data_IF_901382997330
#
_entry.id   IF_901382997330
#
_cell.length_a   1.000
_cell.length_b   1.000
_cell.length_c   1.000
_cell.angle_alpha   90.00
_cell.angle_beta   90.00
_cell.angle_gamma   90.00
#
_symmetry.space_group_name_H-M   'P 1'
#
loop_
_entity.id
_entity.type
_entity.pdbx_description
1 polymer ?
#
# COMPACT_ATOMS: atom_id res chain seq x y z
N UNK A 1 18.31 10.16 25.80
CA UNK A 1 17.12 9.40 24.83
C UNK A 1 16.99 9.73 23.40
N UNK A 2 17.19 8.61 23.09
CA UNK A 2 16.86 8.43 21.56
C UNK A 2 15.24 8.94 21.33
N UNK A 3 15.43 9.78 20.41
CA UNK A 3 13.93 10.12 19.87
C UNK A 3 13.74 9.45 18.52
N UNK A 4 12.56 8.70 18.56
CA UNK A 4 12.13 8.03 17.26
C UNK A 4 11.01 9.08 16.75
N UNK A 5 10.91 8.40 15.53
CA UNK A 5 9.55 8.95 14.49
C UNK A 5 8.97 8.06 13.88
N UNK A 6 7.33 8.00 14.65
CA UNK A 6 6.76 6.89 13.79
C UNK A 6 5.99 7.58 12.91
N UNK A 7 5.88 7.66 11.57
CA UNK A 7 5.62 8.09 10.60
C UNK A 7 4.27 7.54 10.01
N UNK A 8 3.68 7.68 9.36
CA UNK A 8 2.70 7.57 8.27
C UNK A 8 1.24 6.82 9.34
N UNK A 9 1.06 7.19 10.48
CA UNK A 9 -0.16 6.24 11.06
C UNK A 9 -1.11 7.17 10.78
N UNK A 10 -1.81 7.01 9.95
CA UNK A 10 -2.57 7.53 9.78
C UNK A 10 -4.12 6.80 10.67
N UNK A 11 -4.10 5.75 10.98
CA UNK A 11 -5.10 5.41 11.54
C UNK A 11 -4.96 5.70 12.79
N UNK A 12 -3.70 6.78 13.34
CA UNK A 12 -4.05 6.50 14.98
C UNK A 12 -3.63 5.60 15.99
N UNK A 13 -3.08 3.90 15.58
CA UNK A 13 -3.10 3.06 16.00
C UNK A 13 -1.95 2.70 16.71
N UNK A 14 -0.56 3.03 16.46
CA UNK A 14 0.51 2.04 16.75
C UNK A 14 0.41 2.41 18.22
N UNK A 15 -0.01 3.58 18.97
CA UNK A 15 0.16 2.96 20.45
C UNK A 15 -0.97 1.88 21.15
N UNK A 16 -1.99 0.70 19.89
CA UNK A 16 -2.08 -0.07 20.51
C UNK A 16 -1.27 -1.12 20.13
N UNK A 17 0.17 -1.10 19.31
CA UNK A 17 0.59 -2.11 19.41
C UNK A 17 1.79 -1.83 20.00
N UNK A 18 2.56 -0.77 20.18
CA UNK A 18 3.79 -0.17 20.88
C UNK A 18 3.29 0.26 22.49
N UNK A 19 3.87 -0.64 23.51
CA UNK A 19 3.91 -0.45 25.14
C UNK A 19 4.51 1.23 25.15
N UNK A 20 4.12 2.13 24.94
CA UNK A 20 4.78 3.44 25.19
C UNK A 20 5.47 3.66 26.64
N UNK A 21 4.69 3.47 27.19
CA UNK A 21 4.90 3.20 28.64
C UNK A 21 6.02 2.37 29.30
N UNK A 22 6.21 1.30 29.05
CA UNK A 22 6.82 0.62 29.17
C UNK A 22 8.67 0.75 28.73
N UNK A 23 8.23 2.02 27.19
CA UNK A 23 9.47 2.29 26.73
C UNK A 23 9.62 3.52 26.80
N UNK A 24 9.11 3.99 27.77
CA UNK A 24 9.73 6.39 28.10
C UNK A 24 10.48 6.26 28.57
N UNK A 25 11.17 5.28 29.40
CA UNK A 25 12.86 5.55 30.14
C UNK A 25 13.91 5.68 29.07
N UNK A 26 13.82 4.76 27.92
CA UNK A 26 14.68 4.67 26.72
C UNK A 26 14.49 5.76 25.33
N UNK A 27 13.24 5.56 25.55
CA UNK A 27 13.06 6.32 23.93
C UNK A 27 11.99 7.69 24.35
N UNK A 28 12.30 8.32 23.25
CA UNK A 28 11.29 9.61 23.15
C UNK A 28 10.39 9.16 21.67
N UNK A 29 8.91 9.08 21.63
CA UNK A 29 8.43 8.72 20.46
C UNK A 29 7.62 9.90 20.14
N UNK A 30 7.62 10.35 18.91
CA UNK A 30 6.71 11.13 18.34
C UNK A 30 5.89 10.39 17.17
N UNK A 31 4.68 10.57 16.94
CA UNK A 31 4.01 10.07 15.91
C UNK A 31 3.67 11.22 15.34
N UNK A 32 3.58 10.79 13.40
CA UNK A 32 3.04 11.40 12.36
C UNK A 32 1.91 11.01 12.09
N UNK A 33 1.15 11.40 12.37
CA UNK A 33 -0.74 10.79 11.60
C UNK A 33 -0.74 11.21 10.41
N UNK A 34 -0.19 11.67 9.17
CA UNK A 34 -0.32 12.82 8.51
C UNK A 34 0.65 12.86 7.60
N UNK A 35 0.46 12.67 6.09
CA UNK A 35 1.71 12.63 5.12
C UNK A 35 2.39 14.17 5.29
N UNK A 36 3.82 14.21 5.12
CA UNK A 36 3.92 15.69 4.88
C UNK A 36 3.97 16.23 3.62
N UNK A 37 3.72 17.37 3.53
CA UNK A 37 3.22 17.99 2.22
C UNK A 37 4.36 18.25 1.39
N UNK A 38 5.63 17.97 1.78
CA UNK A 38 6.70 18.37 1.12
C UNK A 38 8.19 17.60 1.70
N UNK A 39 9.20 17.30 1.15
CA UNK A 39 10.27 17.14 1.29
C UNK A 39 10.95 17.88 2.59
N UNK A 40 10.86 19.21 2.38
CA UNK A 40 11.81 20.27 2.56
C UNK A 40 10.47 20.39 4.64
N UNK A 41 9.31 19.79 4.66
CA UNK A 41 8.75 19.70 6.02
C UNK A 41 8.89 18.37 6.46
N UNK A 42 9.23 17.58 5.81
CA UNK A 42 10.05 16.52 6.17
C UNK A 42 11.21 16.31 7.15
N UNK A 43 12.01 17.32 6.39
CA UNK A 43 13.71 17.08 6.67
C UNK A 43 13.31 18.03 7.69
N UNK A 44 12.56 19.46 8.13
CA UNK A 44 12.66 20.36 9.37
C UNK A 44 11.62 19.48 9.89
N UNK A 45 10.40 18.70 10.74
CA UNK A 45 10.11 18.19 11.19
C UNK A 45 10.92 17.18 11.55
N UNK A 46 11.92 16.26 10.98
CA UNK A 46 12.72 15.39 11.36
C UNK A 46 13.84 15.38 12.08
N UNK A 47 14.74 16.29 11.67
CA UNK A 47 15.73 16.90 12.13
C UNK A 47 16.37 16.42 13.05
N UNK A 48 15.58 16.09 14.23
CA UNK A 48 15.85 15.79 15.36
C UNK A 48 15.89 14.61 15.82
N UNK A 49 15.65 13.66 15.07
CA UNK A 49 14.80 12.64 15.00
C UNK A 49 16.27 11.39 15.16
N UNK A 50 16.84 10.45 15.73
CA UNK A 50 17.89 9.39 15.79
C UNK A 50 17.43 8.42 15.07
N UNK A 51 16.04 7.93 15.05
CA UNK A 51 15.35 6.66 14.63
C UNK A 51 14.29 7.04 13.75
N UNK A 52 13.58 6.50 12.79
CA UNK A 52 12.50 6.77 11.77
C UNK A 52 12.00 4.96 12.17
N UNK A 53 10.72 5.63 12.42
CA UNK A 53 10.03 3.92 12.22
C UNK A 53 8.90 4.38 10.91
N UNK A 54 9.06 3.74 9.40
CA UNK A 54 8.33 3.65 8.52
C UNK A 54 7.64 3.02 7.81
N UNK A 55 6.10 3.23 7.42
CA UNK A 55 5.19 2.37 7.34
C UNK A 55 5.38 2.18 5.44
N UNK A 56 5.88 1.29 5.03
CA UNK A 56 6.09 0.59 3.26
C UNK A 56 6.70 1.73 2.98
N UNK A 57 6.49 2.24 1.69
CA UNK A 57 6.89 2.96 0.58
C UNK A 57 5.94 4.63 0.62
N UNK A 58 5.50 4.87 1.53
CA UNK A 58 4.48 5.83 2.09
C UNK A 58 5.22 7.00 2.08
N UNK A 59 6.18 7.16 3.07
CA UNK A 59 7.36 8.74 2.65
C UNK A 59 8.28 8.25 2.40
N UNK A 60 9.02 8.63 1.17
CA UNK A 60 10.05 8.42 0.26
C UNK A 60 11.30 8.99 1.43
N UNK A 61 12.03 7.99 1.44
CA UNK A 61 13.18 8.35 2.24
C UNK A 61 14.44 8.29 1.23
N UNK A 62 14.39 9.45 0.59
CA UNK A 62 15.47 10.17 -0.50
C UNK A 62 16.58 10.48 0.26
N UNK A 63 18.19 10.72 -0.94
CA UNK A 63 19.37 11.00 -0.39
C UNK A 63 19.13 12.19 -0.08
N UNK A 64 18.59 13.29 -0.71
CA UNK A 64 18.35 14.33 0.26
C UNK A 64 17.88 14.67 1.47
N UNK A 65 16.65 13.63 1.85
CA UNK A 65 16.02 13.95 3.18
C UNK A 65 17.45 12.78 4.37
N UNK A 66 18.08 12.25 4.09
CA UNK A 66 19.05 11.38 4.50
C UNK A 66 20.49 11.92 4.85
N UNK A 67 20.80 13.14 3.56
CA UNK A 67 21.67 14.44 3.95
C UNK A 67 21.85 15.09 5.33
N UNK A 68 20.04 15.60 4.99
CA UNK A 68 19.73 16.63 5.95
C UNK A 68 19.46 16.02 7.42
N UNK A 69 18.88 14.52 7.53
CA UNK A 69 19.20 14.45 8.84
C UNK A 69 20.24 13.78 9.64
N UNK A 70 21.26 14.94 9.78
CA UNK A 70 22.37 14.58 10.76
C UNK A 70 22.33 13.35 11.39
N UNK A 71 21.48 13.49 12.24
CA UNK A 71 21.34 13.00 13.56
C UNK A 71 20.50 11.67 13.67
N UNK A 72 20.22 11.21 12.41
CA UNK A 72 19.50 9.72 11.70
C UNK A 72 20.67 8.56 12.12
N UNK A 73 20.68 7.85 12.63
CA UNK A 73 20.86 6.52 13.15
C UNK A 73 20.32 5.25 12.24
N UNK A 74 19.32 5.14 12.72
CA UNK A 74 18.72 3.87 12.23
C UNK A 74 16.83 4.15 11.24
N UNK A 75 16.93 3.51 10.36
CA UNK A 75 15.49 3.38 9.66
C UNK A 75 15.30 2.06 9.89
N UNK A 76 14.27 1.95 10.28
CA UNK A 76 13.51 0.60 10.86
C UNK A 76 11.68 0.55 10.10
N UNK A 77 11.85 0.14 8.76
CA UNK A 77 10.52 -0.18 8.23
C UNK A 77 9.51 -1.53 7.63
N UNK A 78 8.16 -1.43 7.79
CA UNK A 78 7.47 -2.51 7.85
C UNK A 78 7.35 -3.33 6.73
N UNK A 79 7.72 -4.76 6.77
CA UNK A 79 8.35 -5.52 5.58
C UNK A 79 9.88 -5.79 5.35
N UNK A 80 9.72 -6.18 4.55
CA UNK A 80 11.47 -7.15 4.23
C UNK A 80 12.19 -6.39 3.08
N UNK A 81 11.37 -5.63 2.55
CA UNK A 81 12.04 -5.02 1.58
C UNK A 81 11.51 -3.24 1.42
N UNK A 82 11.85 -2.15 0.93
CA UNK A 82 11.32 -1.01 0.80
C UNK A 82 12.17 -0.06 -0.10
N UNK A 83 11.50 -0.02 -1.47
CA UNK A 83 12.31 1.11 -2.73
C UNK A 83 12.08 2.43 -2.51
N UNK A 84 11.29 3.16 -1.54
CA UNK A 84 11.52 4.52 -1.52
C UNK A 84 12.61 4.89 -0.47
N UNK A 85 13.53 3.60 0.10
CA UNK A 85 14.62 4.07 0.88
C UNK A 85 15.58 4.46 0.29
N UNK A 86 16.72 5.17 -0.54
CA UNK A 86 18.00 5.52 -0.68
C UNK A 86 18.58 4.66 0.09
N UNK A 87 19.28 3.73 0.04
CA UNK A 87 19.85 2.39 0.78
C UNK A 87 21.36 3.07 0.43
N UNK A 88 21.40 3.43 -0.60
CA UNK A 88 23.36 3.51 -0.82
C UNK A 88 23.75 5.17 0.26
N UNK A 89 22.54 6.08 0.29
CA UNK A 89 22.52 7.16 1.04
C UNK A 89 22.99 6.78 2.17
N UNK A 90 22.11 5.95 2.60
CA UNK A 90 22.03 5.93 4.16
C UNK A 90 22.89 4.77 4.45
N UNK A 91 23.42 3.45 4.00
CA UNK A 91 25.22 2.79 3.59
C UNK A 91 26.22 4.18 3.85
N UNK A 92 26.40 5.29 3.01
CA UNK A 92 27.28 6.15 3.08
C UNK A 92 27.21 7.01 4.06
N UNK A 93 26.15 7.20 4.98
CA UNK A 93 26.08 7.58 6.51
C UNK A 93 26.15 6.95 7.38
N UNK A 94 26.56 5.23 7.44
CA UNK A 94 26.17 4.47 8.35
C UNK A 94 25.32 4.17 8.74
N UNK A 95 24.08 4.38 8.55
CA UNK A 95 22.89 4.63 8.42
C UNK A 95 22.06 2.70 8.75
N UNK A 96 21.77 2.10 9.70
CA UNK A 96 21.29 1.02 9.85
C UNK A 96 20.12 1.19 9.09
N UNK A 97 19.91 0.63 8.30
CA UNK A 97 17.91 0.05 7.34
C UNK A 97 18.11 -1.15 8.24
N UNK A 98 16.46 -1.54 8.76
CA UNK A 98 16.22 -2.72 8.86
C UNK A 98 14.99 -2.71 8.85
N UNK A 99 14.34 -4.44 8.20
CA UNK A 99 12.92 -4.62 7.97
C UNK A 99 12.08 -5.63 9.59
N UNK A 100 11.00 -5.60 8.46
CA UNK A 100 10.27 -6.68 9.75
C UNK A 100 9.34 -7.60 8.62
N UNK A 101 9.05 -8.90 9.35
CA UNK A 101 8.44 -9.86 8.46
C UNK A 101 6.67 -9.12 7.74
N UNK A 102 5.88 -9.98 6.95
CA UNK A 102 4.92 -9.46 6.89
C UNK A 102 4.20 -10.64 6.32
N UNK A 103 2.67 -10.44 6.45
CA UNK A 103 1.48 -11.71 6.12
C UNK A 103 1.21 -10.94 4.58
N UNK A 104 1.19 -12.15 4.20
CA UNK A 104 0.55 -11.71 2.96
C UNK A 104 -0.50 -12.27 2.23
N UNK A 105 -1.39 -12.65 3.32
CA UNK A 105 -3.05 -12.65 3.32
C UNK A 105 -4.04 -11.67 2.89
N UNK A 106 -3.70 -10.38 3.75
CA UNK A 106 -4.38 -9.28 3.70
C UNK A 106 -5.05 -9.00 2.14
N UNK A 107 -3.74 -8.76 1.19
CA UNK A 107 -3.50 -8.12 -0.02
C UNK A 107 -5.05 -8.68 -0.80
N UNK A 108 -4.60 -10.69 -1.23
CA UNK A 108 -5.38 -11.20 -2.10
C UNK A 108 -6.99 -11.10 -1.51
N UNK A 109 -7.03 -10.86 0.11
CA UNK A 109 -8.50 -10.78 0.51
C UNK A 109 -9.48 -9.21 -0.04
N UNK A 110 -8.16 -7.95 0.15
CA UNK A 110 -8.92 -7.11 -0.67
C UNK A 110 -9.00 -6.80 -1.97
N UNK A 111 -8.28 -7.69 -2.72
CA UNK A 111 -8.03 -8.03 -3.93
C UNK A 111 -9.52 -8.63 -4.58
N UNK A 112 -10.25 -9.65 -4.15
CA UNK A 112 -11.51 -10.35 -3.87
C UNK A 112 -12.79 -8.98 -3.32
N UNK A 113 -12.35 -8.30 -2.29
CA UNK A 113 -13.17 -7.71 -2.07
C UNK A 113 -13.48 -6.60 -3.28
N UNK A 114 -12.67 -6.10 -3.63
CA UNK A 114 -12.53 -5.14 -4.59
C UNK A 114 -13.33 -5.59 -6.37
N UNK A 115 -13.04 -7.00 -6.03
CA UNK A 115 -13.61 -8.32 -7.43
C UNK A 115 -15.23 -8.18 -7.46
N UNK A 116 -15.66 -8.79 -6.26
CA UNK A 116 -17.13 -8.87 -5.73
C UNK A 116 -17.85 -7.35 -5.54
N UNK A 117 -16.84 -6.48 -5.01
CA UNK A 117 -17.57 -5.06 -4.77
C UNK A 117 -18.26 -4.22 -6.61
N UNK A 118 -17.01 -4.64 -7.19
CA UNK A 118 -17.31 -4.00 -8.52
C UNK A 118 -18.31 -5.30 -9.31
N UNK A 119 -18.52 -6.54 -9.03
CA UNK A 119 -19.26 -7.35 -9.64
C UNK A 119 -20.74 -7.49 -9.30
N UNK A 120 -21.06 -7.01 -7.95
CA UNK A 120 -22.06 -6.79 -7.08
C UNK A 120 -22.53 -5.21 -7.06
N UNK A 121 -21.94 -4.15 -7.64
CA UNK A 121 -21.78 -2.93 -7.79
C UNK A 121 -22.26 -2.25 -6.48
N UNK A 122 -21.36 -2.88 -5.49
CA UNK A 122 -21.52 -2.50 -3.90
C UNK A 122 -21.59 -0.87 -3.26
N UNK A 123 -20.57 -0.41 -4.27
CA UNK A 123 -20.76 1.12 -3.92
C UNK A 123 -21.80 1.84 -4.27
N UNK A 124 -22.26 1.33 -5.41
CA UNK A 124 -23.36 2.33 -5.89
C UNK A 124 -24.71 1.72 -5.00
N UNK A 125 -24.97 0.40 -4.75
CA UNK A 125 -25.95 -0.01 -3.90
C UNK A 125 -26.23 0.43 -2.41
N UNK A 126 -24.33 0.32 -1.86
CA UNK A 126 -24.73 0.70 -0.50
C UNK A 126 -25.04 2.24 -0.68
N UNK A 127 -24.27 3.14 -1.17
CA UNK A 127 -25.22 4.87 -1.36
C UNK A 127 -26.51 4.80 -1.63
N UNK A 128 -26.77 4.36 -2.25
CA UNK A 128 -28.74 3.90 -2.94
C UNK A 128 -29.28 3.68 -1.58
N UNK A 129 -29.17 2.53 -0.91
CA UNK A 129 -29.78 2.31 0.24
C UNK A 129 -29.55 2.89 1.64
N UNK A 130 -28.95 4.10 1.49
CA UNK A 130 -28.69 5.30 2.56
C UNK A 130 -29.71 6.14 2.27
N UNK A 131 -29.69 6.31 0.81
CA UNK A 131 -30.76 7.04 -0.08
C UNK A 131 -32.16 7.08 0.21
N UNK A 132 -32.94 5.79 0.53
CA UNK A 132 -34.37 5.72 0.48
C UNK A 132 -34.33 4.47 -0.69
N UNK A 133 -33.06 3.98 -1.89
CA UNK A 133 -33.64 3.66 -2.92
C UNK A 133 -33.58 1.82 -2.58
N UNK A 134 -34.10 0.92 -3.30
CA UNK A 134 -34.11 -0.45 -3.47
C UNK A 134 -33.81 -1.17 -4.46
N UNK A 135 -32.57 -1.99 -4.64
CA UNK A 135 -32.18 -2.71 -5.82
C UNK A 135 -32.06 -1.66 -7.01
N UNK A 136 -31.28 -1.34 -7.54
CA UNK A 136 -30.90 -0.02 -8.44
C UNK A 136 -29.92 -0.61 -9.65
N UNK A 137 -29.44 -1.52 -9.25
CA UNK A 137 -28.56 -2.80 -10.22
C UNK A 137 -28.69 -3.86 -10.52
N UNK A 138 -27.67 -4.26 -11.09
CA UNK A 138 -28.00 -5.67 -11.86
C UNK A 138 -26.32 -6.00 -11.68
N UNK A 139 -25.94 -6.97 -10.36
CA UNK A 139 -24.90 -7.74 -10.51
C UNK A 139 -24.16 -8.80 -11.78
N UNK A 140 -22.97 -8.79 -11.86
CA UNK A 140 -22.63 -10.20 -12.62
C UNK A 140 -22.26 -11.35 -11.81
N UNK A 141 -22.30 -12.50 -12.48
CA UNK A 141 -21.92 -13.75 -11.39
C UNK A 141 -20.38 -13.92 -11.88
N UNK A 142 -19.68 -14.51 -11.37
CA UNK A 142 -18.35 -14.81 -11.86
C UNK A 142 -18.02 -15.93 -12.47
N UNK A 143 -19.09 -17.33 -12.00
CA UNK A 143 -19.05 -18.25 -12.41
C UNK A 143 -18.79 -18.44 -14.20
N UNK A 144 -17.91 -19.04 -14.62
CA UNK A 144 -17.21 -19.15 -15.88
C UNK A 144 -17.24 -17.99 -16.71
N UNK A 145 -16.38 -16.88 -15.91
CA UNK A 145 -15.66 -15.48 -16.19
C UNK A 145 -14.31 -16.19 -15.68
N UNK A 146 -13.32 -15.65 -16.89
CA UNK A 146 -11.99 -15.39 -17.15
C UNK A 146 -11.35 -14.43 -15.86
N UNK A 147 -10.64 -14.69 -15.49
CA UNK A 147 -9.33 -14.04 -14.40
C UNK A 147 -8.33 -13.75 -15.23
N UNK A 148 -8.20 -12.72 -15.64
CA UNK A 148 -6.64 -12.22 -16.10
C UNK A 148 -5.25 -11.75 -14.98
N UNK A 149 -4.77 -12.96 -14.40
CA UNK A 149 -3.31 -12.27 -13.66
C UNK A 149 -2.06 -11.25 -13.84
N UNK A 150 -2.20 -10.66 -13.92
CA UNK A 150 -0.53 -10.01 -14.70
C UNK A 150 0.15 -10.29 -13.02
N UNK A 151 1.21 -11.34 -13.26
CA UNK A 151 1.78 -11.90 -12.23
C UNK A 151 0.98 -13.17 -11.55
N UNK A 152 2.26 -14.06 -11.35
CA UNK A 152 2.23 -15.14 -10.84
C UNK A 152 2.58 -15.18 -9.37
N UNK A 153 2.78 -14.36 -8.99
CA UNK A 153 4.05 -14.36 -7.50
C UNK A 153 3.07 -14.93 -6.23
N UNK A 154 3.65 -14.68 -4.76
CA UNK A 154 3.07 -15.19 -3.77
C UNK A 154 1.12 -14.53 -3.85
N UNK A 155 0.99 -13.32 -4.06
CA UNK A 155 -0.31 -12.81 -4.10
C UNK A 155 -1.24 -13.14 -5.46
N UNK A 156 -0.59 -13.10 -6.57
CA UNK A 156 -1.32 -13.56 -7.50
C UNK A 156 -2.04 -14.95 -7.71
N UNK A 157 -0.90 -16.18 -6.82
CA UNK A 157 -1.24 -17.52 -7.39
C UNK A 157 -2.48 -17.61 -5.78
N UNK A 158 -2.60 -17.14 -4.63
CA UNK A 158 -3.52 -17.11 -4.12
C UNK A 158 -4.91 -16.52 -4.67
N UNK A 159 -4.86 -15.57 -5.28
CA UNK A 159 -6.28 -14.91 -5.91
C UNK A 159 -6.62 -15.79 -7.22
N UNK A 160 -5.59 -16.49 -7.55
CA UNK A 160 -6.00 -17.87 -8.53
C UNK A 160 -6.20 -18.94 -7.89
N UNK A 161 -6.21 -19.32 -7.03
CA UNK A 161 -6.69 -20.03 -6.38
C UNK A 161 -8.13 -19.69 -5.88
N UNK A 162 -8.63 -18.77 -4.98
CA UNK A 162 -10.00 -18.61 -4.94
C UNK A 162 -10.90 -18.49 -6.06
N UNK A 163 -10.18 -17.76 -7.12
CA UNK A 163 -10.94 -17.52 -8.70
C UNK A 163 -11.64 -19.14 -8.78
N UNK A 164 -10.83 -19.89 -8.80
CA UNK A 164 -11.42 -21.12 -8.97
C UNK A 164 -12.30 -21.98 -8.23
N UNK A 165 -12.21 -21.53 -6.64
CA UNK A 165 -13.20 -21.70 -5.88
C UNK A 165 -14.69 -21.34 -6.40
N UNK A 166 -14.50 -20.22 -7.09
CA UNK A 166 -15.68 -19.23 -7.79
C UNK A 166 -15.93 -19.49 -8.96
N UNK A 167 -15.33 -21.19 -9.40
CA UNK A 167 -15.38 -21.20 -10.77
C UNK A 167 -15.49 -20.40 -11.97
N UNK A 168 -14.01 -19.95 -11.86
CA UNK A 168 -13.51 -19.41 -12.72
C UNK A 168 -12.59 -19.68 -13.51
N UNK A 169 -12.32 -19.65 -14.98
CA UNK A 169 -11.12 -19.70 -15.55
C UNK A 169 -10.36 -18.79 -15.27
N UNK A 170 -8.95 -19.13 -14.95
CA UNK A 170 -7.93 -18.03 -14.92
C UNK A 170 -7.02 -18.63 -15.68
N UNK A 171 -6.42 -17.23 -16.24
CA UNK A 171 -5.41 -16.88 -17.51
C UNK A 171 -4.25 -16.00 -16.55
N UNK A 172 -3.05 -16.54 -16.58
CA UNK A 172 -1.84 -15.95 -15.67
C UNK A 172 -0.72 -16.04 -16.84
N UNK A 173 -0.33 -14.40 -17.03
CA UNK A 173 0.62 -13.81 -17.77
C UNK A 173 1.72 -13.77 -16.66
N UNK A 174 2.85 -14.42 -16.36
CA UNK A 174 4.50 -13.56 -15.64
C UNK A 174 5.72 -14.13 -16.30
N UNK A 175 6.81 -13.46 -15.89
CA UNK A 175 7.74 -13.16 -16.45
C UNK A 175 8.10 -12.31 -17.82
N UNK A 176 9.25 -11.63 -18.01
CA UNK A 176 9.35 -10.50 -18.65
C UNK A 176 8.11 -10.13 -19.09
N UNK A 177 7.07 -9.28 -18.30
CA UNK A 177 6.63 -8.36 -18.28
C UNK A 177 6.80 -7.31 -19.17
N UNK A 178 6.54 -6.96 -20.23
CA UNK A 178 7.07 -6.01 -21.66
C UNK A 178 6.15 -4.64 -20.94
N UNK A 179 6.13 -3.59 -19.77
CA UNK A 179 5.11 -3.08 -19.70
C UNK A 179 4.56 -2.54 -20.63
N UNK A 180 4.90 -1.82 -21.86
CA UNK A 180 4.40 -1.93 -22.88
C UNK A 180 3.22 -2.24 -23.32
N UNK A 181 2.61 -3.72 -22.93
CA UNK A 181 1.57 -4.78 -23.37
C UNK A 181 0.54 -4.24 -22.51
N UNK A 182 1.26 -4.19 -21.01
CA UNK A 182 -0.12 -3.56 -20.42
C UNK A 182 -0.79 -1.97 -20.47
N UNK A 183 0.00 -1.51 -21.51
CA UNK A 183 -0.54 -0.08 -21.55
C UNK A 183 -2.05 0.38 -22.55
N UNK A 184 -2.43 -0.87 -23.23
CA UNK A 184 -4.05 -0.76 -24.29
C UNK A 184 -4.43 -1.39 -23.38
N UNK A 185 -5.43 -0.63 -22.94
CA UNK A 185 -6.35 -0.12 -21.68
C UNK A 185 -7.56 -0.89 -23.29
N UNK A 186 -7.50 -0.49 -24.42
CA UNK A 186 -8.46 -0.26 -26.09
C UNK A 186 -8.56 -1.73 -26.17
N UNK A 187 -7.46 -2.73 -25.61
CA UNK A 187 -7.78 -4.05 -26.62
C UNK A 187 -8.69 -5.24 -24.99
N UNK A 188 -8.70 -4.29 -24.07
CA UNK A 188 -10.01 -4.72 -22.58
C UNK A 188 -11.35 -5.00 -23.41
N UNK A 189 -12.07 -6.25 -23.08
CA UNK A 189 -13.39 -5.98 -23.51
C UNK A 189 -14.15 -5.13 -22.52
N UNK A 190 -15.67 -4.73 -23.45
CA UNK A 190 -16.01 -3.62 -22.22
C UNK A 190 -16.54 -4.11 -21.31
N UNK A 191 -16.77 -5.10 -21.27
CA UNK A 191 -17.05 -5.56 -19.99
C UNK A 191 -16.22 -5.96 -19.10
N UNK A 192 -14.62 -5.79 -18.88
CA UNK A 192 -13.89 -6.15 -18.27
C UNK A 192 -13.90 -5.00 -16.96
N UNK A 193 -13.31 -6.05 -15.75
CA UNK A 193 -13.40 -5.06 -14.61
C UNK A 193 -11.54 -4.93 -14.81
N UNK A 194 -10.88 -3.89 -14.30
CA UNK A 194 -9.54 -3.84 -13.92
C UNK A 194 -9.23 -3.84 -12.16
N UNK A 195 -8.32 -4.53 -11.87
CA UNK A 195 -8.02 -4.15 -10.35
C UNK A 195 -6.32 -4.35 -10.51
N UNK A 196 -6.32 -3.40 -9.61
CA UNK A 196 -4.68 -2.84 -9.11
C UNK A 196 -4.71 -2.44 -7.52
N UNK A 197 -4.17 -4.14 -6.88
CA UNK A 197 -3.90 -3.76 -5.58
C UNK A 197 -2.11 -4.11 -5.34
N UNK A 198 -1.42 -3.99 -6.36
CA UNK A 198 0.64 -4.15 -6.71
C UNK A 198 1.12 -2.40 -6.75
N UNK A 199 0.66 -1.76 -7.31
CA UNK A 199 1.76 -0.57 -7.25
C UNK A 199 0.95 0.68 -8.43
N UNK A 200 0.41 1.35 -8.24
CA UNK A 200 0.11 2.80 -8.88
C UNK A 200 0.35 2.95 -10.27
N UNK A 201 1.80 3.23 -9.87
CA UNK A 201 2.55 3.59 -11.68
C UNK A 201 2.43 2.46 -12.60
N UNK A 202 1.88 1.09 -12.58
CA UNK A 202 1.69 0.14 -13.16
C UNK A 202 1.09 0.58 -14.29
N UNK A 203 -0.11 1.30 -13.98
CA UNK A 203 -1.49 1.70 -14.96
C UNK A 203 -1.13 3.05 -14.74
N UNK A 204 -1.29 3.87 -16.43
CA UNK A 204 -1.28 5.34 -16.76
C UNK A 204 -2.75 5.85 -15.99
N UNK A 205 -2.14 6.73 -15.13
CA UNK A 205 -3.60 7.01 -14.47
C UNK A 205 -4.66 8.07 -15.39
N UNK A 206 -3.91 8.58 -16.18
CA UNK A 206 -4.95 9.43 -17.24
C UNK A 206 -5.74 8.64 -18.16
N UNK A 207 -4.79 7.66 -19.03
CA UNK A 207 -5.36 6.58 -19.57
C UNK A 207 -6.51 5.71 -19.02
N UNK A 208 -6.72 5.25 -17.59
CA UNK A 208 -7.51 4.83 -16.55
C UNK A 208 -8.55 5.66 -16.95
N UNK A 209 -8.52 7.32 -16.13
CA UNK A 209 -9.42 7.99 -16.32
C UNK A 209 -10.11 8.48 -17.55
N UNK A 210 -9.22 8.30 -18.54
CA UNK A 210 -9.99 8.20 -20.12
C UNK A 210 -10.76 6.99 -20.46
N UNK A 211 -10.28 5.96 -20.19
CA UNK A 211 -11.21 4.32 -20.22
C UNK A 211 -12.37 4.50 -19.48
N UNK A 212 -12.55 4.79 -18.09
CA UNK A 212 -13.53 4.64 -17.49
C UNK A 212 -14.24 5.67 -17.37
N UNK A 213 -13.89 6.86 -17.96
CA UNK A 213 -14.79 7.87 -18.20
C UNK A 213 -16.04 7.75 -19.64
N UNK A 214 -15.32 7.38 -20.20
CA UNK A 214 -15.72 6.70 -22.13
C UNK A 214 -16.23 5.26 -22.14
N UNK A 215 -16.45 4.26 -20.71
CA UNK A 215 -16.93 3.42 -20.67
C UNK A 215 -15.92 2.19 -21.94
N UNK A 216 -14.74 2.23 -21.65
CA UNK A 216 -14.07 1.61 -23.07
C UNK A 216 -13.97 0.17 -21.98
N UNK A 217 -13.65 0.50 -21.07
CA UNK A 217 -14.16 -0.78 -19.70
C UNK A 217 -15.36 -0.63 -18.57
N UNK A 218 -15.86 -1.86 -18.16
CA UNK A 218 -16.70 -1.43 -17.54
C UNK A 218 -16.44 -0.46 -16.31
N UNK A 219 -15.26 -1.12 -15.20
CA UNK A 219 -14.94 -0.40 -13.80
C UNK A 219 -13.50 -0.75 -13.80
N UNK A 220 -13.43 -0.07 -12.58
CA UNK A 220 -11.63 -0.55 -11.81
C UNK A 220 -12.07 -0.64 -10.38
N UNK A 221 -11.26 -1.52 -9.86
CA UNK A 221 -11.05 -1.63 -8.30
C UNK A 221 -9.60 -1.34 -8.21
N UNK A 222 -9.35 -0.24 -7.45
CA UNK A 222 -8.23 0.95 -7.25
C UNK A 222 -7.83 0.80 -5.29
N UNK A 223 -6.10 -0.46 -5.04
CA UNK A 223 -5.84 0.35 -3.86
C UNK A 223 -4.60 1.01 -3.71
N UNK A 224 -4.25 1.75 -5.03
CA UNK A 224 -2.90 1.86 -5.32
C UNK A 224 -2.92 2.86 -6.04
N UNK A 225 -2.00 3.71 -6.26
CA UNK A 225 -2.26 5.46 -7.30
C UNK A 225 -0.73 5.21 -7.29
N UNK A 226 -0.90 6.56 -8.96
CA UNK A 226 0.46 7.14 -9.01
C UNK A 226 1.07 7.87 -7.99
N UNK A 227 -0.01 9.01 -7.62
CA UNK A 227 0.80 9.61 -5.83
C UNK A 227 -0.30 9.06 -4.99
N UNK A 228 0.20 9.21 -3.91
CA UNK A 228 -0.10 8.78 -2.60
C UNK A 228 0.34 9.75 -1.65
N UNK A 229 -0.55 10.47 -0.91
CA UNK A 229 -2.11 9.87 -0.91
C UNK A 229 -2.62 10.37 -2.45
N UNK A 230 -3.61 9.77 -2.81
CA UNK A 230 -4.52 10.52 -3.59
C UNK A 230 -4.79 11.89 -3.50
N UNK A 231 -4.83 12.81 -4.02
CA UNK A 231 -5.32 14.46 -4.21
C UNK A 231 -7.21 13.95 -4.00
N UNK A 232 -7.38 15.07 -3.08
CA UNK A 232 -8.90 15.15 -3.14
C UNK A 232 -9.88 15.72 -4.22
N UNK A 233 -9.10 16.16 -5.06
CA UNK A 233 -9.64 16.82 -6.69
C UNK A 233 -9.21 16.19 -7.68
N UNK A 234 -8.89 14.32 -7.02
CA UNK A 234 -8.03 13.55 -8.25
C UNK A 234 -9.96 12.79 -9.02
N UNK A 235 -9.81 12.97 -10.57
CA UNK A 235 -10.81 12.56 -11.21
C UNK A 235 -11.69 11.18 -10.92
N UNK A 236 -10.68 10.38 -10.29
CA UNK A 236 -10.88 8.94 -10.08
C UNK A 236 -11.96 8.90 -8.66
N UNK A 237 -11.70 9.36 -8.06
CA UNK A 237 -12.64 9.99 -7.31
C UNK A 237 -14.79 10.29 -7.34
N UNK A 238 -14.17 11.00 -8.54
CA UNK A 238 -15.66 11.03 -8.86
C UNK A 238 -16.49 10.19 -10.04
N UNK A 239 -15.64 8.83 -10.41
CA UNK A 239 -16.15 8.43 -11.24
C UNK A 239 -17.56 6.77 -10.75
N UNK A 240 -18.10 6.90 -11.39
CA UNK A 240 -19.41 5.94 -10.66
C UNK A 240 -18.75 4.46 -10.71
N UNK A 241 -17.86 4.32 -11.75
CA UNK A 241 -17.46 2.87 -12.16
C UNK A 241 -16.00 2.66 -11.79
N UNK A 242 -15.83 3.46 -10.43
CA UNK A 242 -14.40 3.43 -10.18
C UNK A 242 -14.46 3.33 -8.54
N UNK A 243 -14.09 1.98 -8.07
CA UNK A 243 -14.06 1.48 -6.33
C UNK A 243 -12.50 1.66 -5.89
N UNK A 244 -12.36 2.73 -4.79
CA UNK A 244 -11.07 3.18 -4.19
C UNK A 244 -10.65 2.96 -2.91
N UNK A 245 -9.88 2.10 -2.63
CA UNK A 245 -9.59 2.06 -1.17
C UNK A 245 -8.07 2.13 -1.36
N UNK A 246 -7.44 3.22 0.00
CA UNK A 246 -6.61 4.24 0.33
C UNK A 246 -5.23 3.15 0.85
N UNK A 247 -4.60 2.27 -0.01
CA UNK A 247 -3.61 1.60 -0.12
C UNK A 247 -3.64 0.52 1.46
N UNK A 248 -4.76 -0.18 1.71
CA UNK A 248 -4.89 -0.84 2.20
C UNK A 248 -4.96 -2.55 2.84
N UNK A 249 -4.44 -2.04 1.28
CA UNK A 249 -3.78 -4.18 0.87
C UNK A 249 -3.33 -4.95 1.83
N UNK A 250 -2.43 -4.46 2.87
CA UNK A 250 -1.66 -5.08 4.15
C UNK A 250 -2.16 -4.27 5.58
N UNK A 251 -3.34 -3.73 5.56
CA UNK A 251 -3.94 -2.92 6.73
C UNK A 251 -4.37 -4.02 7.37
N UNK A 252 -4.05 -4.69 8.11
CA UNK A 252 -4.71 -5.82 9.44
C UNK A 252 -4.16 -5.46 10.11
N UNK A 253 -4.77 -5.79 11.51
CA UNK A 253 -4.65 -6.13 12.87
C UNK A 253 -3.00 -7.03 13.01
N UNK A 254 -3.16 -7.85 12.77
CA UNK A 254 -2.39 -8.67 12.44
C UNK A 254 -1.26 -8.54 12.09
N UNK A 255 -0.88 -7.77 10.82
CA UNK A 255 -0.05 -6.95 10.16
C UNK A 255 0.43 -5.94 11.08
N UNK A 256 0.02 -5.35 11.98
CA UNK A 256 0.31 -4.34 12.38
C UNK A 256 0.94 -4.78 13.76
N UNK A 257 0.43 -5.90 14.39
CA UNK A 257 1.41 -6.11 15.18
C UNK A 257 2.47 -7.19 15.24
N UNK A 258 2.28 -7.37 14.13
CA UNK A 258 4.05 -8.18 13.45
C UNK A 258 4.53 -6.91 13.41
N UNK A 259 4.33 -5.62 12.72
CA UNK A 259 5.21 -4.94 11.70
C UNK A 259 5.68 -3.72 13.60
N UNK A 260 4.66 -3.47 14.42
CA UNK A 260 5.08 -2.39 15.61
C UNK A 260 6.10 -3.69 16.09
N UNK A 261 5.73 -4.38 16.57
CA UNK A 261 6.42 -5.34 17.66
C UNK A 261 8.16 -5.72 17.45
N UNK A 262 7.69 -5.97 15.67
CA UNK A 262 9.43 -5.91 15.19
C UNK A 262 10.05 -4.98 14.55
N UNK A 263 9.73 -3.58 15.03
CA UNK A 263 9.95 -2.44 14.52
C UNK A 263 10.49 -2.42 16.17
N UNK A 264 10.30 -2.60 17.07
CA UNK A 264 10.84 -2.24 18.48
C UNK A 264 11.67 -3.66 18.95
N UNK A 265 11.60 -4.69 18.72
CA UNK A 265 12.57 -5.76 18.62
C UNK A 265 13.81 -5.15 17.72
N UNK A 266 13.79 -4.54 16.35
CA UNK A 266 14.99 -4.02 15.23
C UNK A 266 15.63 -3.11 16.11
N UNK A 267 14.92 -2.42 16.94
CA UNK A 267 15.34 -0.42 17.82
C UNK A 267 16.32 -1.20 18.55
N UNK A 268 16.04 -2.12 19.37
CA UNK A 268 16.76 -2.81 20.62
C UNK A 268 18.03 -2.97 20.07
N UNK A 269 17.50 -4.22 19.09
CA UNK A 269 18.86 -4.90 18.37
C UNK A 269 19.58 -3.88 17.71
N UNK A 270 19.33 -3.03 17.04
CA UNK A 270 20.32 -1.57 16.86
C UNK A 270 20.99 -1.28 17.73
N UNK A 271 20.68 -0.87 18.68
CA UNK A 271 21.14 0.15 19.74
C UNK A 271 21.81 -0.87 20.68
N UNK A 272 21.36 -2.01 20.82
CA UNK A 272 22.94 -2.72 21.33
C UNK A 272 23.65 -3.38 20.24
N UNK A 273 24.15 -2.83 19.08
CA UNK A 273 25.04 -2.63 17.88
C UNK A 273 25.25 -4.77 17.28
N UNK A 274 24.28 -5.06 17.30
CA UNK A 274 23.38 -6.13 17.01
C UNK A 274 22.70 -5.79 16.06
N UNK A 275 22.41 -5.61 15.09
CA UNK A 275 21.57 -5.39 14.53
C UNK A 275 20.70 -6.32 13.41
N UNK A 276 19.48 -6.46 13.17
CA UNK A 276 18.64 -7.40 12.62
C UNK A 276 17.83 -7.40 11.51
N UNK A 277 17.64 -8.62 10.83
CA UNK A 277 16.46 -8.12 9.84
C UNK A 277 17.34 -7.14 8.54
N UNK A 278 18.53 -6.77 8.73
CA UNK A 278 19.18 -5.24 7.74
C UNK A 278 18.79 -5.73 6.47
N UNK A 279 18.64 -4.28 5.74
CA UNK A 279 18.07 -4.66 4.48
C UNK A 279 19.30 -3.50 3.84
N UNK A 280 20.39 -4.70 3.14
CA UNK A 280 21.30 -3.91 2.06
C UNK A 280 20.88 -3.59 0.75
#
# INVERSE_FOLDING_TARGET
MLKVAVLDDYQNVSQQFIDLKKLSGKYEFKIFNEAFASEDEAIEKLIDFQVLFIMRERTPITKNLIDNLVKLKFIITSGSRNKSIDLEAAKKRKIVVSGTDSNTNPTPELTWALILGLARHFKEEIDNMYQGYWQTTVGVELKGKILGLIGLGRVGTQVAKIAKAFGMQVMAWSENLDLNKCKELDNMKKTAYLINTSRGPIINEDDLIIALSTNVIAGAGLDVFEKEPLSENNKLRFLPNALLTPHIGYVTAENYSIFYNQMIEALEACVNGKPIRVIE
#
